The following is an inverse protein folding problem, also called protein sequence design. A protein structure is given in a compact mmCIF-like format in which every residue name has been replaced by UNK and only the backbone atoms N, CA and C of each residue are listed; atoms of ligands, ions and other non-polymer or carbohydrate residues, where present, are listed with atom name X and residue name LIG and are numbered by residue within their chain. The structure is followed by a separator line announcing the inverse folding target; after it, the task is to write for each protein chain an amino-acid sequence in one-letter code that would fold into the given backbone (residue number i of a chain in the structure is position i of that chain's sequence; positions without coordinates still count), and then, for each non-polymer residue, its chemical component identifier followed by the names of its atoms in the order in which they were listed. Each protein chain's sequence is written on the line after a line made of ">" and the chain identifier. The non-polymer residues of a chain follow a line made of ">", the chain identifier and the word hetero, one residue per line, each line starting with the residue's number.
data_IF_437913711919
#
_entry.id   IF_437913711919
#
_cell.length_a   1.000
_cell.length_b   1.000
_cell.length_c   1.000
_cell.angle_alpha   90.00
_cell.angle_beta   90.00
_cell.angle_gamma   90.00
#
_symmetry.space_group_name_H-M   'P 1'
#
loop_
_entity.id
_entity.type
_entity.pdbx_description
1 polymer ?
#
# COMPACT_ATOMS: atom_id res chain seq x y z
N UNK A 1 0.29 11.62 -17.51
CA UNK A 1 0.97 11.18 -16.77
C UNK A 1 0.81 9.90 -16.76
N UNK A 2 1.62 8.86 -16.34
CA UNK A 2 1.86 7.23 -15.87
C UNK A 2 2.28 7.19 -13.86
N UNK A 3 1.97 6.02 -13.77
CA UNK A 3 2.49 5.84 -12.43
C UNK A 3 3.66 6.08 -12.18
N UNK A 4 4.78 6.02 -13.15
CA UNK A 4 5.93 6.17 -13.16
C UNK A 4 6.69 7.02 -13.20
N UNK A 5 5.93 8.14 -13.68
CA UNK A 5 5.72 9.67 -13.55
C UNK A 5 5.90 10.63 -12.41
N UNK A 6 5.19 9.79 -11.40
CA UNK A 6 4.45 10.61 -9.91
C UNK A 6 5.82 10.03 -9.02
N UNK A 7 6.02 10.83 -8.25
CA UNK A 7 6.69 11.18 -6.85
C UNK A 7 5.48 9.77 -5.80
N UNK A 8 5.83 9.14 -4.72
CA UNK A 8 5.15 8.58 -3.86
C UNK A 8 4.11 9.35 -3.49
N UNK A 9 4.23 10.78 -2.58
CA UNK A 9 2.91 11.80 -2.71
C UNK A 9 1.88 11.89 -3.79
N UNK A 10 2.56 11.89 -4.89
CA UNK A 10 1.41 11.75 -6.23
C UNK A 10 1.17 10.29 -6.26
N UNK A 11 1.48 9.12 -5.80
CA UNK A 11 0.76 7.79 -6.60
C UNK A 11 -0.20 7.41 -5.27
N UNK A 12 0.16 7.85 -3.81
CA UNK A 12 -1.03 7.50 -3.00
C UNK A 12 -2.66 7.99 -3.39
N UNK A 13 -3.23 9.35 -3.98
CA UNK A 13 -3.88 9.72 -4.01
C UNK A 13 -4.72 9.54 -5.20
N UNK A 14 -3.69 9.28 -6.51
CA UNK A 14 -4.28 8.66 -7.71
C UNK A 14 -4.77 7.01 -7.58
N UNK A 15 -3.94 6.28 -7.00
CA UNK A 15 -4.05 4.81 -6.87
C UNK A 15 -4.63 4.72 -5.76
N UNK A 16 -5.35 5.75 -4.74
CA UNK A 16 -6.67 5.49 -3.57
C UNK A 16 -7.95 5.78 -4.61
N UNK A 17 -7.78 6.60 -5.53
CA UNK A 17 -9.09 6.75 -6.34
C UNK A 17 -9.55 5.90 -7.62
N UNK A 18 -8.17 5.73 -7.91
CA UNK A 18 -8.45 4.37 -9.16
C UNK A 18 -8.50 3.19 -8.61
N UNK A 19 -8.12 2.80 -7.36
CA UNK A 19 -8.31 1.45 -7.30
C UNK A 19 -10.08 1.58 -6.42
N UNK A 20 -10.04 2.20 -5.77
CA UNK A 20 -11.76 2.39 -5.13
C UNK A 20 -12.79 2.43 -6.58
N UNK A 21 -12.33 3.05 -7.35
CA UNK A 21 -13.23 3.41 -8.87
C UNK A 21 -13.49 2.00 -9.32
N UNK A 22 -12.21 1.32 -9.96
CA UNK A 22 -12.07 0.21 -10.31
C UNK A 22 -12.96 -0.88 -9.80
N UNK A 23 -13.05 -1.13 -8.43
CA UNK A 23 -13.79 -1.60 -7.22
C UNK A 23 -14.92 -1.86 -7.53
N UNK A 24 -15.75 -0.22 -7.48
CA UNK A 24 -16.84 -0.24 -8.02
C UNK A 24 -17.28 -0.47 -9.19
N UNK A 25 -16.54 -0.18 -10.23
CA UNK A 25 -16.90 -0.57 -11.39
C UNK A 25 -16.96 -2.24 -12.12
N UNK A 26 -16.25 -2.83 -11.60
CA UNK A 26 -15.87 -4.35 -11.12
C UNK A 26 -16.81 -4.84 -10.18
N UNK A 27 -18.03 -4.21 -9.68
CA UNK A 27 -18.42 -4.67 -8.56
C UNK A 27 -18.33 -5.30 -7.26
N UNK A 28 -16.83 -4.74 -6.59
CA UNK A 28 -16.08 -5.12 -5.45
C UNK A 28 -16.43 -3.70 -4.58
N UNK A 29 -17.29 -4.03 -3.30
CA UNK A 29 -17.65 -2.94 -2.60
C UNK A 29 -16.64 -2.96 -1.80
N UNK A 30 -16.42 -0.85 -1.69
CA UNK A 30 -15.69 -0.25 -0.79
C UNK A 30 -16.13 -0.39 0.47
N UNK A 31 -15.85 -0.55 1.78
CA UNK A 31 -16.19 -1.42 2.40
C UNK A 31 -15.50 -1.32 3.69
N UNK A 32 -15.66 -1.26 5.16
CA UNK A 32 -14.79 -1.50 6.08
C UNK A 32 -14.13 -2.83 6.44
N UNK A 33 -14.35 -3.74 5.65
CA UNK A 33 -14.11 -5.16 5.18
C UNK A 33 -14.00 -5.67 3.90
N UNK A 34 -13.76 -4.61 3.15
CA UNK A 34 -14.07 -5.07 1.25
C UNK A 34 -13.63 -4.48 0.93
N UNK A 35 -12.78 -4.56 -0.53
CA UNK A 35 -12.27 -3.42 -1.51
C UNK A 35 -11.33 -2.85 -0.83
N UNK A 36 -10.85 -1.47 -1.00
CA UNK A 36 -9.73 -0.86 -0.87
C UNK A 36 -8.88 -0.61 0.30
N UNK A 37 -7.74 -0.89 0.52
CA UNK A 37 -7.19 -0.83 2.07
C UNK A 37 -5.56 0.08 1.84
N UNK A 38 -6.32 0.50 2.67
CA UNK A 38 -5.48 2.22 2.78
C UNK A 38 -3.85 1.66 3.35
N UNK A 39 -3.95 0.80 4.49
CA UNK A 39 -2.39 0.70 4.90
C UNK A 39 -1.51 -0.08 4.17
N UNK A 40 -2.29 -1.29 3.63
CA UNK A 40 -1.57 -2.07 2.29
C UNK A 40 -0.84 -1.26 1.26
N UNK A 41 -1.80 -0.52 0.86
CA UNK A 41 -1.44 0.64 -0.45
C UNK A 41 -0.02 1.48 -0.27
N UNK A 42 -0.05 1.99 0.94
CA UNK A 42 0.41 2.68 1.36
C UNK A 42 2.24 1.97 1.43
N UNK A 43 2.24 0.36 2.37
CA UNK A 43 3.35 -0.04 2.00
C UNK A 43 3.42 -0.67 0.87
N UNK A 44 3.26 -0.57 -0.34
CA UNK A 44 3.31 -1.45 -1.65
C UNK A 44 3.64 0.03 -2.81
N UNK A 45 3.34 0.86 -1.93
CA UNK A 45 3.49 1.90 -3.10
C UNK A 45 4.94 2.41 -2.55
N UNK A 46 5.68 2.48 -1.47
CA UNK A 46 6.64 2.05 -0.64
C UNK A 46 7.79 1.38 -1.16
N UNK A 47 7.13 0.53 -0.83
CA UNK A 47 8.12 -1.08 -1.78
C UNK A 47 8.95 -0.85 -2.93
N UNK A 48 7.46 -0.46 -3.39
CA UNK A 48 7.91 -0.21 -4.61
C UNK A 48 8.88 0.98 -5.39
N UNK A 49 8.75 1.85 -4.30
CA UNK A 49 9.63 3.13 -4.80
C UNK A 49 11.09 2.63 -4.30
N UNK A 50 11.39 1.92 -2.95
CA UNK A 50 12.80 1.50 -2.31
C UNK A 50 13.07 0.54 -3.09
N UNK A 51 12.69 -0.40 -3.58
CA UNK A 51 13.08 -1.26 -4.75
C UNK A 51 13.76 -0.85 -5.86
N UNK A 52 13.42 0.77 -6.77
CA UNK A 52 14.03 1.08 -7.51
C UNK A 52 14.25 0.25 -8.83
N UNK A 53 13.17 -0.32 -9.36
CA UNK A 53 13.28 -1.49 -9.57
C UNK A 53 13.32 -1.43 -11.67
N UNK A 54 14.12 -1.16 -12.42
CA UNK A 54 14.23 -0.98 -13.87
C UNK A 54 12.69 -1.26 -14.32
N UNK A 55 12.32 -2.22 -13.97
CA UNK A 55 10.88 -2.34 -14.64
C UNK A 55 10.20 -3.21 -13.65
N UNK A 56 8.94 -3.26 -14.01
CA UNK A 56 7.91 -4.11 -13.40
C UNK A 56 7.78 -5.62 -13.02
N UNK A 57 8.48 -5.98 -14.29
CA UNK A 57 8.79 -7.73 -14.11
C UNK A 57 9.56 -7.98 -12.66
N UNK A 58 10.66 -6.91 -13.04
CA UNK A 58 11.52 -7.68 -11.60
C UNK A 58 11.17 -6.73 -10.27
N UNK A 59 10.00 -6.49 -10.14
CA UNK A 59 9.45 -6.47 -8.77
C UNK A 59 8.68 -7.46 -8.23
N UNK A 60 8.45 -8.93 -9.15
CA UNK A 60 8.30 -9.96 -8.89
C UNK A 60 9.88 -11.01 -7.64
N UNK A 61 10.43 -10.57 -8.14
CA UNK A 61 11.47 -10.71 -7.40
C UNK A 61 12.01 -10.41 -6.16
N UNK A 62 11.38 -9.07 -6.00
CA UNK A 62 11.64 -8.28 -4.87
C UNK A 62 10.74 -8.53 -3.32
N UNK A 63 11.56 -9.05 -2.38
CA UNK A 63 11.23 -9.91 -1.18
C UNK A 63 10.31 -8.40 -0.99
N UNK A 64 10.34 -7.51 -0.71
CA UNK A 64 8.87 -6.55 -0.32
C UNK A 64 7.82 -6.55 -0.80
N UNK A 65 7.42 -6.46 -2.08
CA UNK A 65 7.10 -6.47 -3.08
C UNK A 65 6.24 -7.97 -3.27
N UNK A 66 6.68 -9.18 -2.62
CA UNK A 66 6.17 -10.68 -2.28
C UNK A 66 4.47 -9.80 -1.46
N UNK A 67 3.23 -11.08 -2.32
CA UNK A 67 2.17 -10.55 -1.21
C UNK A 67 1.86 -10.57 -0.15
N UNK A 68 3.04 -11.51 0.97
CA UNK A 68 3.03 -11.30 2.06
C UNK A 68 3.86 -10.47 2.45
N UNK A 69 4.60 -9.75 1.83
CA UNK A 69 5.95 -9.29 2.47
C UNK A 69 4.86 -8.16 3.83
N UNK A 70 4.01 -7.65 3.61
CA UNK A 70 3.47 -6.44 4.91
C UNK A 70 3.37 -7.72 5.90
N UNK A 71 3.24 -8.99 6.14
CA UNK A 71 2.99 -9.36 7.06
C UNK A 71 4.06 -9.73 8.17
N UNK A 72 5.35 -9.15 7.28
CA UNK A 72 6.51 -9.43 8.42
C UNK A 72 6.68 -7.83 8.98
N UNK A 73 5.39 -7.27 9.10
CA UNK A 73 5.62 -6.24 10.05
C UNK A 73 4.52 -5.45 10.53
N UNK A 74 3.44 -6.80 10.30
CA UNK A 74 2.28 -6.22 11.03
C UNK A 74 1.43 -8.00 11.50
N UNK A 75 1.14 -7.47 12.46
CA UNK A 75 0.27 -9.07 13.23
C UNK A 75 -1.26 -8.61 12.01
N UNK A 76 -1.75 -10.00 11.57
CA UNK A 76 -2.90 -10.37 10.91
C UNK A 76 -4.62 -9.38 11.56
N UNK A 77 -4.38 -9.75 13.29
CA UNK A 77 -5.19 -9.07 14.17
C UNK A 77 -5.53 -7.58 14.11
N UNK A 78 -4.05 -6.44 13.41
CA UNK A 78 -3.68 -5.76 13.20
C UNK A 78 -4.14 -5.27 12.00
N UNK A 79 -3.49 -5.58 11.08
CA UNK A 79 -3.29 -5.40 9.85
C UNK A 79 -4.70 -5.55 8.91
N UNK A 80 -5.69 -6.31 9.52
CA UNK A 80 -6.83 -6.71 8.54
C UNK A 80 -8.26 -5.71 9.41
N UNK A 81 -7.78 -5.07 10.34
CA UNK A 81 -8.46 -4.15 10.76
C UNK A 81 -9.64 -3.05 9.59
N UNK A 82 -10.79 -2.69 10.07
CA UNK A 82 -11.29 -1.38 9.92
C UNK A 82 -10.58 -0.31 9.75
N UNK A 83 -10.03 -0.21 10.94
CA UNK A 83 -9.00 1.03 10.77
C UNK A 83 -7.47 0.65 9.90
N UNK A 84 -7.18 -0.17 9.97
CA UNK A 84 -6.14 -0.11 8.84
C UNK A 84 -6.12 0.12 7.54
N UNK A 85 -7.52 -0.55 7.30
CA UNK A 85 -8.25 -0.35 5.74
C UNK A 85 -8.64 1.37 5.74
N UNK A 86 -9.04 1.54 6.58
CA UNK A 86 -9.60 3.19 6.22
C UNK A 86 -8.34 4.06 6.71
N UNK A 87 -7.21 3.79 6.90
CA UNK A 87 -5.70 4.75 7.33
C UNK A 87 -4.93 4.10 7.37
N UNK A 88 -3.66 4.66 8.00
CA UNK A 88 -2.18 3.84 8.43
C UNK A 88 -2.15 3.48 9.69
N UNK A 89 -2.29 2.15 10.16
CA UNK A 89 -1.43 2.07 11.30
C UNK A 89 -0.31 1.42 11.29
N UNK A 90 0.08 1.98 12.60
CA UNK A 90 2.32 1.55 12.36
C UNK A 90 2.30 0.33 12.67
N UNK A 91 3.58 -0.07 12.05
CA UNK A 91 3.39 -1.99 12.47
C UNK A 91 4.07 -2.18 13.74
N UNK A 92 2.92 -3.32 14.32
CA UNK A 92 2.88 -4.09 15.29
C UNK A 92 4.25 -5.33 15.71
N UNK A 93 4.68 -5.66 14.54
CA UNK A 93 5.42 -6.65 14.39
C UNK A 93 7.19 -6.83 14.61
N UNK A 94 7.62 -5.86 13.68
CA UNK A 94 8.96 -5.26 13.17
C UNK A 94 8.47 -3.56 12.51
N UNK A 95 9.81 -2.69 12.78
CA UNK A 95 9.59 -1.52 12.27
C UNK A 95 9.98 -2.01 10.20
N UNK A 96 9.48 -1.07 9.21
CA UNK A 96 9.81 -0.95 8.04
C UNK A 96 11.33 -0.57 8.13
N UNK A 97 11.52 -1.29 6.96
CA UNK A 97 13.48 -0.72 6.76
C UNK A 97 13.52 0.57 5.87
N UNK A 98 12.24 1.18 5.89
CA UNK A 98 12.06 2.19 5.27
C UNK A 98 11.44 3.37 6.27
N UNK A 99 11.38 5.10 5.79
CA UNK A 99 10.11 5.86 6.63
C UNK A 99 9.13 6.37 5.42
N UNK A 100 8.25 6.12 5.80
CA UNK A 100 6.88 6.41 5.17
C UNK A 100 7.03 7.70 5.31
N UNK A 101 6.67 8.68 4.08
CA UNK A 101 6.39 10.07 3.99
C UNK A 101 5.44 10.43 3.11
N UNK A 102 4.00 9.96 3.59
CA UNK A 102 2.88 10.23 2.79
C UNK A 102 2.38 11.24 3.37
N UNK A 103 1.79 12.44 2.77
CA UNK A 103 0.97 13.70 3.23
C UNK A 103 -0.19 13.05 4.15
N UNK A 104 -0.22 13.29 5.41
CA UNK A 104 -0.93 12.79 6.25
C UNK A 104 -0.49 11.62 7.22
N UNK A 105 0.18 10.91 6.71
CA UNK A 105 0.79 9.83 7.47
C UNK A 105 2.59 9.97 7.94
N UNK A 106 2.39 10.39 9.12
CA UNK A 106 4.27 10.54 9.43
C UNK A 106 3.71 9.84 11.03
N UNK A 107 4.72 9.07 11.33
CA UNK A 107 5.65 9.15 12.73
C UNK A 107 6.18 10.46 12.88
#
# INVERSE_FOLDING_TARGET
>A
MTLRDRTSAEALPFLRDSIKTHNCGVGTANTAYSGYHETLTIYYIAAVFEADAPNPEALLDERTCDRMAALRHWQRETLFTPEARAGWVEPDVAPLPWSIEFAGVGA
#
